data_IF_670925753151
#
_entry.id   IF_670925753151
#
_cell.length_a   1.000
_cell.length_b   1.000
_cell.length_c   1.000
_cell.angle_alpha   90.00
_cell.angle_beta   90.00
_cell.angle_gamma   90.00
#
_symmetry.space_group_name_H-M   'P 1'
#
loop_
_entity.id
_entity.type
_entity.pdbx_description
1 polymer ?
#
# COMPACT_ATOMS: atom_id res chain seq x y z
N UNK A 1 10.56 -14.54 6.07
CA UNK A 1 8.95 -14.39 6.71
C UNK A 1 8.70 -13.25 7.10
N UNK A 2 9.34 -12.06 6.98
CA UNK A 2 8.80 -10.67 7.40
C UNK A 2 8.53 -9.89 5.87
N UNK A 3 8.44 -10.69 4.60
CA UNK A 3 7.85 -9.96 3.83
C UNK A 3 6.89 -10.56 3.06
N UNK A 4 6.62 -11.96 3.94
CA UNK A 4 5.17 -12.55 3.90
C UNK A 4 4.05 -11.69 4.55
N UNK A 5 4.72 -11.51 5.65
CA UNK A 5 3.86 -10.69 6.51
C UNK A 5 3.18 -9.47 5.98
N UNK A 6 4.13 -8.71 5.09
CA UNK A 6 4.45 -7.10 5.05
C UNK A 6 3.12 -7.56 3.52
N UNK A 7 3.55 -8.76 2.91
CA UNK A 7 2.31 -9.07 1.54
C UNK A 7 0.88 -9.12 2.26
N UNK A 8 0.93 -9.78 3.30
CA UNK A 8 -0.31 -9.58 3.83
C UNK A 8 -1.30 -8.62 4.53
N UNK A 9 -0.09 -7.71 4.66
CA UNK A 9 -0.30 -6.02 4.75
C UNK A 9 -1.41 -5.23 3.91
N UNK A 10 -0.27 -5.71 3.09
CA UNK A 10 -0.37 -5.06 1.62
C UNK A 10 -1.85 -5.00 0.96
N UNK A 11 -2.08 -6.56 1.04
CA UNK A 11 -2.94 -7.31 0.24
C UNK A 11 -4.42 -6.39 0.84
N UNK A 12 -4.46 -6.71 2.43
CA UNK A 12 -5.87 -6.21 2.99
C UNK A 12 -5.74 -4.67 2.86
N UNK A 13 -4.51 -3.96 3.40
CA UNK A 13 -4.30 -2.77 2.70
C UNK A 13 -5.57 -1.79 1.68
N UNK A 14 -5.39 -2.74 0.50
CA UNK A 14 -5.47 -2.53 -0.86
C UNK A 14 -6.84 -2.40 -0.96
N UNK A 15 -7.68 -4.21 -0.20
CA UNK A 15 -8.83 -3.87 -0.14
C UNK A 15 -9.68 -3.22 0.90
N UNK A 16 -8.80 -2.83 1.99
CA UNK A 16 -9.60 -1.59 3.37
C UNK A 16 -9.77 -0.37 1.90
N UNK A 17 -8.22 0.36 1.32
CA UNK A 17 -8.75 1.42 0.26
C UNK A 17 -9.81 1.38 -0.47
N UNK A 18 -9.89 0.17 -0.95
CA UNK A 18 -11.05 0.10 -1.89
C UNK A 18 -12.66 0.11 -1.43
N UNK A 19 -12.76 -0.06 -0.27
CA UNK A 19 -13.87 0.12 1.04
C UNK A 19 -13.71 1.26 1.10
N UNK A 20 -12.85 2.06 1.35
CA UNK A 20 -12.66 3.38 2.00
C UNK A 20 -13.47 4.51 0.31
N UNK A 21 -13.04 3.92 -0.30
CA UNK A 21 -13.21 4.49 -1.69
C UNK A 21 -15.27 4.15 -2.02
N UNK A 22 -15.72 3.02 -1.95
CA UNK A 22 -16.87 2.67 -1.91
C UNK A 22 -18.28 3.45 -0.73
N UNK A 23 -17.24 3.90 0.55
CA UNK A 23 -17.89 4.35 1.51
C UNK A 23 -18.26 5.95 1.48
N UNK A 24 -17.68 6.50 0.09
CA UNK A 24 -17.75 7.80 -0.21
C UNK A 24 -17.57 8.75 1.00
N UNK A 25 -16.76 9.00 1.53
CA UNK A 25 -16.28 9.65 3.11
C UNK A 25 -16.93 9.17 4.46
N UNK A 26 -16.92 7.59 3.98
CA UNK A 26 -17.52 7.19 5.66
C UNK A 26 -18.96 7.32 5.72
N UNK A 27 -19.58 7.91 5.07
CA UNK A 27 -20.74 8.17 4.61
C UNK A 27 -21.61 6.59 4.86
N UNK A 28 -20.79 5.54 3.95
CA UNK A 28 -22.21 4.20 4.24
C UNK A 28 -21.40 3.46 5.48
N UNK A 29 -22.32 2.71 6.26
CA UNK A 29 -21.92 2.32 7.23
C UNK A 29 -21.13 0.95 6.87
N UNK A 30 -21.79 0.24 6.05
CA UNK A 30 -21.20 -1.11 5.48
C UNK A 30 -19.85 -1.15 5.31
N UNK A 31 -19.27 -0.69 4.01
CA UNK A 31 -18.44 -0.01 3.94
C UNK A 31 -17.37 0.42 4.28
N UNK A 32 -17.77 1.06 5.36
CA UNK A 32 -16.93 1.76 6.63
C UNK A 32 -16.43 0.75 7.52
N UNK A 33 -17.17 -0.10 7.86
CA UNK A 33 -16.84 -0.78 8.84
C UNK A 33 -15.81 -1.82 8.37
N UNK A 34 -16.07 -2.49 7.13
CA UNK A 34 -15.51 -3.45 6.53
C UNK A 34 -13.77 -2.47 6.14
N UNK A 35 -13.51 -1.31 5.85
CA UNK A 35 -12.60 -0.65 5.48
C UNK A 35 -11.52 -0.65 7.23
N UNK A 36 -12.50 0.09 8.27
CA UNK A 36 -11.93 0.17 9.14
C UNK A 36 -11.11 -1.46 9.67
N UNK A 37 -11.94 -2.41 9.89
CA UNK A 37 -11.75 -3.73 10.10
C UNK A 37 -10.44 -3.86 9.61
N UNK A 38 -10.27 -4.22 7.92
CA UNK A 38 -8.94 -4.39 7.31
C UNK A 38 -8.12 -3.73 7.45
N UNK A 39 -8.33 -2.50 7.73
CA UNK A 39 -6.94 -1.50 8.35
C UNK A 39 -6.40 -1.51 9.64
N UNK A 40 -6.88 -2.41 10.31
CA UNK A 40 -6.53 -2.82 11.60
C UNK A 40 -5.69 -4.28 11.40
N UNK A 41 -6.28 -4.88 10.69
CA UNK A 41 -5.23 -6.36 9.95
C UNK A 41 -3.90 -5.62 9.63
N UNK A 42 -3.89 -4.59 8.86
CA UNK A 42 -2.85 -3.72 7.70
C UNK A 42 -2.40 -3.73 9.12
N UNK A 43 -2.63 -2.74 9.91
CA UNK A 43 -1.56 -2.10 11.06
C UNK A 43 -0.69 -3.18 11.35
N UNK A 44 -1.34 -4.29 11.88
CA UNK A 44 -1.00 -5.31 12.97
C UNK A 44 0.03 -6.07 12.06
N UNK A 45 -0.16 -6.29 11.34
CA UNK A 45 1.04 -7.15 9.74
C UNK A 45 2.06 -5.92 9.76
N UNK A 46 1.46 -4.89 8.97
CA UNK A 46 2.73 -4.23 9.73
C UNK A 46 3.62 -3.91 10.28
N UNK A 47 3.30 -3.46 11.88
CA UNK A 47 3.96 -3.44 12.85
C UNK A 47 4.47 -4.87 12.81
N UNK A 48 3.98 -5.81 12.35
CA UNK A 48 4.75 -7.63 12.64
C UNK A 48 6.27 -7.66 11.84
N UNK A 49 5.81 -6.82 10.60
CA UNK A 49 7.14 -6.84 9.30
C UNK A 49 7.88 -5.80 10.11
N UNK A 50 7.58 -4.44 10.57
CA UNK A 50 9.11 -3.94 11.37
C UNK A 50 9.75 -4.30 12.05
N UNK A 51 9.00 -5.69 12.90
CA UNK A 51 10.12 -6.25 14.27
C UNK A 51 11.06 -7.08 13.63
N UNK A 52 10.92 -7.39 11.82
CA UNK A 52 11.83 -8.14 11.46
C UNK A 52 12.73 -7.19 10.44
N UNK A 53 11.72 -6.46 9.70
CA UNK A 53 12.65 -5.55 8.50
C UNK A 53 13.03 -4.38 9.09
N UNK A 54 13.85 -3.72 9.01
CA UNK A 54 14.06 -2.44 9.06
C UNK A 54 12.35 -1.23 9.16
N UNK A 55 12.60 -0.70 10.14
CA UNK A 55 11.14 0.10 10.19
C UNK A 55 10.88 0.83 8.77
N UNK A 56 12.05 1.71 8.02
CA UNK A 56 12.00 2.27 6.78
C UNK A 56 11.96 1.14 5.72
N UNK A 57 12.94 0.32 5.78
CA UNK A 57 12.27 -0.29 4.65
C UNK A 57 11.11 -1.31 4.14
N UNK A 58 10.75 -2.01 5.18
CA UNK A 58 9.19 -2.10 5.49
C UNK A 58 7.92 -1.06 5.45
N UNK A 59 8.33 -0.01 5.35
CA UNK A 59 6.74 0.96 5.20
C UNK A 59 7.14 1.78 4.04
N UNK A 60 8.63 1.66 3.95
CA UNK A 60 8.57 1.99 2.17
C UNK A 60 8.43 0.97 0.70
N UNK A 61 8.38 -0.17 1.02
CA UNK A 61 7.99 -1.50 0.53
C UNK A 61 6.57 -1.33 0.49
N UNK A 62 5.65 -1.25 1.24
CA UNK A 62 4.43 -1.09 2.08
C UNK A 62 3.81 -0.10 1.07
N UNK A 63 4.57 0.94 0.99
CA UNK A 63 3.38 1.88 0.38
C UNK A 63 3.85 2.40 -0.82
N UNK A 64 4.81 1.93 -1.23
CA UNK A 64 5.46 1.76 -2.86
C UNK A 64 4.39 0.57 -3.59
N UNK A 65 4.15 -0.18 -2.92
CA UNK A 65 3.30 -1.32 -3.90
C UNK A 65 1.72 -0.93 -3.72
N UNK A 66 1.41 -0.17 -2.34
CA UNK A 66 0.33 -0.25 -1.93
C UNK A 66 0.04 1.51 -3.10
N UNK A 67 0.75 2.57 -2.95
CA UNK A 67 0.59 3.18 -4.49
C UNK A 67 0.42 2.85 -5.94
N UNK A 68 1.28 1.99 -5.95
CA UNK A 68 1.41 1.35 -7.29
C UNK A 68 0.02 0.89 -7.76
N UNK A 69 -0.86 -0.52 -6.85
CA UNK A 69 -0.88 -1.12 -7.30
C UNK A 69 -2.76 -0.11 -7.18
N UNK A 70 -2.99 0.86 -6.31
CA UNK A 70 -4.20 1.40 -5.79
C UNK A 70 -4.22 2.27 -7.16
N UNK A 71 -3.36 2.71 -7.93
CA UNK A 71 -3.13 3.37 -8.87
C UNK A 71 -3.74 2.30 -10.27
N UNK A 72 -3.08 1.67 -10.15
CA UNK A 72 -3.66 0.41 -11.09
C UNK A 72 -5.47 0.36 -11.03
N UNK A 73 -5.39 -0.27 -10.06
CA UNK A 73 -6.99 -0.30 -9.49
C UNK A 73 -7.94 1.09 -10.16
N UNK A 74 -7.34 2.45 -9.80
CA UNK A 74 -7.83 3.36 -9.90
C UNK A 74 -7.96 3.52 -11.67
N UNK A 75 -7.29 3.12 -12.29
CA UNK A 75 -6.86 3.22 -13.59
C UNK A 75 -7.72 2.32 -14.45
N UNK A 76 -7.53 1.38 -14.01
CA UNK A 76 -9.07 -0.18 -14.78
C UNK A 76 -10.48 0.29 -14.52
N UNK A 77 -10.67 0.62 -12.85
CA UNK A 77 -11.72 0.64 -12.52
C UNK A 77 -12.96 1.65 -12.51
N UNK A 78 -12.13 3.17 -12.44
CA UNK A 78 -12.82 4.35 -12.13
C UNK A 78 -11.88 5.07 -13.55
N UNK A 79 -11.20 4.39 -14.58
CA UNK A 79 -10.51 5.55 -15.89
C UNK A 79 -9.60 6.44 -15.59
N UNK A 80 -9.18 6.73 -14.44
CA UNK A 80 -8.38 7.75 -13.46
C UNK A 80 -6.94 7.44 -13.95
N UNK A 81 -6.43 7.81 -15.37
CA UNK A 81 -5.35 8.03 -15.67
C UNK A 81 -4.83 9.32 -15.30
N UNK A 82 -3.49 9.09 -14.78
CA UNK A 82 -2.45 9.99 -14.57
C UNK A 82 -2.12 10.22 -16.30
N UNK A 83 -1.39 11.50 -15.93
CA UNK A 83 -0.86 12.72 -17.08
C UNK A 83 0.49 12.11 -17.07
N UNK A 84 1.58 12.20 -17.80
CA UNK A 84 2.71 12.28 -18.16
C UNK A 84 3.80 12.45 -16.60
N UNK A 85 3.41 13.37 -15.84
CA UNK A 85 4.17 13.36 -14.52
C UNK A 85 3.64 12.47 -13.45
N UNK A 86 2.26 11.97 -13.71
CA UNK A 86 1.98 11.23 -12.76
C UNK A 86 2.68 9.54 -12.72
N UNK A 87 3.07 9.66 -14.56
CA UNK A 87 3.89 7.92 -14.94
C UNK A 87 5.07 8.32 -13.94
N UNK A 88 5.54 9.52 -14.26
CA UNK A 88 6.86 9.67 -14.29
C UNK A 88 7.42 9.58 -12.64
N UNK A 89 6.31 10.40 -11.52
CA UNK A 89 6.66 10.41 -10.09
C UNK A 89 5.89 8.26 -9.64
N UNK A 90 4.89 7.93 -10.18
CA UNK A 90 5.36 6.03 -10.17
C UNK A 90 6.76 5.63 -10.08
N UNK A 91 7.05 5.61 -11.59
CA UNK A 91 8.52 5.30 -12.21
C UNK A 91 9.53 5.21 -10.93
N UNK A 92 9.83 6.49 -10.50
CA UNK A 92 10.47 7.00 -9.80
C UNK A 92 10.56 6.28 -8.38
N UNK A 93 9.57 6.08 -7.74
CA UNK A 93 8.60 5.39 -6.52
C UNK A 93 9.26 3.86 -6.38
N UNK A 94 9.09 3.67 -7.86
CA UNK A 94 9.36 1.70 -7.51
C UNK A 94 10.34 1.75 -8.05
N UNK A 95 11.20 2.51 -8.49
CA UNK A 95 12.82 2.62 -8.59
C UNK A 95 13.47 2.59 -7.06
N UNK A 96 12.77 3.82 -6.71
CA UNK A 96 13.67 4.09 -5.58
C UNK A 96 12.98 2.98 -4.59
N UNK A 97 12.70 2.67 -4.52
CA UNK A 97 12.00 0.86 -3.42
C UNK A 97 13.13 -0.20 -3.60
N UNK A 98 13.05 -0.45 -4.82
CA UNK A 98 13.75 -1.57 -5.60
C UNK A 98 15.70 -1.62 -4.87
N UNK A 99 15.96 -0.24 -5.31
CA UNK A 99 17.20 0.39 -4.94
C UNK A 99 17.04 0.21 -3.16
N UNK A 100 16.46 0.71 -2.54
CA UNK A 100 16.20 0.62 -0.92
C UNK A 100 16.55 -1.33 -0.58
N UNK A 101 15.83 -1.54 -1.31
CA UNK A 101 15.53 -3.52 -1.22
C UNK A 101 16.37 -4.16 -1.27
N UNK A 102 17.14 -4.03 -2.70
CA UNK A 102 18.23 -4.71 -3.11
C UNK A 102 19.55 -4.34 -2.73
N UNK A 103 19.81 -2.92 -2.62
CA UNK A 103 21.31 -2.49 -2.45
C UNK A 103 21.43 -1.86 -1.16
N UNK A 104 20.10 -1.18 -0.43
CA UNK A 104 20.32 -0.69 0.89
C UNK A 104 20.63 -0.92 1.88
N UNK A 105 21.45 -0.35 2.63
CA UNK A 105 21.66 -1.32 3.88
C UNK A 105 21.29 -0.21 5.52
N UNK A 106 21.15 -0.76 6.67
CA UNK A 106 20.45 0.54 8.01
C UNK A 106 22.06 0.17 8.08
N UNK A 107 23.07 1.02 8.84
CA UNK A 107 23.88 1.35 9.42
C UNK A 107 24.29 2.02 11.17
#
# INVERSE_FOLDING_TARGET
MGYLILALGITTGIVANSFAKISDGFSKLTPTVACLLLMSVTMFSLAKAMSIIPVGFAYATYSSITVVLVLLFGIIKYNQIPNMFGFIGIFLIVIGVLIVNLLGKVN
#
